data_IF_797650918086
#
_entry.id   IF_797650918086
#
_cell.length_a   1.000
_cell.length_b   1.000
_cell.length_c   1.000
_cell.angle_alpha   90.00
_cell.angle_beta   90.00
_cell.angle_gamma   90.00
#
_symmetry.space_group_name_H-M   'P 1'
#
loop_
_entity.id
_entity.type
_entity.pdbx_description
1 polymer ?
#
# COMPACT_ATOMS: atom_id res chain seq x y z
N UNK A 1 7.53 25.20 -29.56
CA UNK A 1 7.34 23.74 -29.25
C UNK A 1 6.19 24.23 -27.70
N UNK A 2 5.00 23.47 -27.88
CA UNK A 2 3.81 23.71 -27.85
C UNK A 2 3.46 22.76 -26.49
N UNK A 3 2.68 24.00 -25.61
CA UNK A 3 2.04 23.42 -24.28
C UNK A 3 1.47 21.97 -24.28
N UNK A 4 0.94 21.57 -25.45
CA UNK A 4 -0.19 20.96 -25.50
C UNK A 4 0.60 19.62 -25.65
N UNK A 5 1.57 19.49 -26.58
CA UNK A 5 2.41 18.18 -26.65
C UNK A 5 2.99 18.12 -24.73
N UNK A 6 3.51 19.30 -24.14
CA UNK A 6 3.69 18.54 -22.78
C UNK A 6 2.97 18.59 -21.22
N UNK A 7 1.45 18.81 -22.19
CA UNK A 7 0.37 18.45 -21.17
C UNK A 7 0.34 16.79 -21.40
N UNK A 8 0.12 16.18 -22.54
CA UNK A 8 -0.35 14.90 -23.20
C UNK A 8 0.98 13.96 -22.63
N UNK A 9 2.32 14.09 -22.38
CA UNK A 9 3.48 13.80 -22.17
C UNK A 9 3.04 13.36 -20.49
N UNK A 10 3.28 14.90 -19.58
CA UNK A 10 2.64 14.46 -18.11
C UNK A 10 1.92 13.54 -17.83
N UNK A 11 0.36 13.98 -18.63
CA UNK A 11 -1.08 13.18 -18.05
C UNK A 11 -0.35 11.20 -18.57
N UNK A 12 0.85 10.85 -19.51
CA UNK A 12 1.10 9.70 -19.81
C UNK A 12 2.23 9.36 -18.68
N UNK A 13 2.70 10.27 -18.16
CA UNK A 13 3.76 10.10 -17.22
C UNK A 13 3.28 9.86 -15.66
N UNK A 14 2.07 10.24 -15.52
CA UNK A 14 1.29 9.78 -14.47
C UNK A 14 0.36 9.04 -14.10
N UNK A 15 0.34 8.50 -15.38
CA UNK A 15 -0.54 6.89 -15.71
C UNK A 15 0.28 6.24 -15.38
N UNK A 16 1.58 5.87 -16.03
CA UNK A 16 2.61 4.98 -15.95
C UNK A 16 2.97 4.73 -14.81
N UNK A 17 3.00 6.15 -13.53
CA UNK A 17 3.80 5.77 -12.52
C UNK A 17 2.47 5.46 -11.49
N UNK A 18 1.05 5.50 -11.68
CA UNK A 18 0.27 4.82 -10.94
C UNK A 18 0.68 3.58 -11.05
N UNK A 19 0.29 2.75 -12.56
CA UNK A 19 1.06 1.30 -13.06
C UNK A 19 2.03 0.88 -11.89
N UNK A 20 2.80 1.72 -12.28
CA UNK A 20 4.39 1.27 -11.47
C UNK A 20 4.32 1.13 -10.07
N UNK A 21 3.48 1.81 -9.20
CA UNK A 21 2.92 1.99 -7.86
C UNK A 21 2.34 0.33 -7.55
N UNK A 22 1.11 0.46 -8.20
CA UNK A 22 0.21 -0.83 -8.46
C UNK A 22 0.58 -1.99 -8.17
N UNK A 23 1.99 -2.22 -9.29
CA UNK A 23 2.81 -3.32 -9.56
C UNK A 23 3.71 -3.75 -8.48
N UNK A 24 4.66 -2.87 -8.19
CA UNK A 24 5.06 -2.86 -6.52
C UNK A 24 4.88 -3.02 -5.59
N UNK A 25 3.39 -2.48 -5.19
CA UNK A 25 2.61 -3.22 -4.17
C UNK A 25 2.27 -4.37 -4.17
N UNK A 26 1.63 -5.12 -5.17
CA UNK A 26 0.99 -6.23 -5.82
C UNK A 26 2.75 -7.43 -5.46
N UNK A 27 3.68 -6.93 -5.92
CA UNK A 27 5.12 -7.33 -5.48
C UNK A 27 5.31 -7.94 -4.66
N UNK A 28 5.14 -6.46 -3.36
CA UNK A 28 5.20 -6.93 -2.14
C UNK A 28 4.61 -7.85 -1.44
N UNK A 29 2.89 -7.57 -1.75
CA UNK A 29 2.26 -8.68 -1.13
C UNK A 29 2.40 -10.10 -1.66
N UNK A 30 2.71 -10.51 -2.92
CA UNK A 30 3.26 -11.88 -3.41
C UNK A 30 4.69 -12.24 -2.32
N UNK A 31 5.70 -11.21 -2.29
CA UNK A 31 6.69 -11.47 -1.35
C UNK A 31 6.00 -11.70 -0.06
N UNK A 32 5.49 -10.93 0.42
CA UNK A 32 5.11 -11.33 1.68
C UNK A 32 4.16 -12.52 2.34
N UNK A 33 3.67 -13.03 1.31
CA UNK A 33 2.95 -14.43 1.25
C UNK A 33 3.64 -15.45 1.20
N UNK A 34 5.57 -15.26 0.92
CA UNK A 34 6.46 -16.15 1.13
C UNK A 34 6.38 -16.46 2.86
N UNK A 35 6.31 -17.91 3.12
CA UNK A 35 5.96 -18.32 4.56
C UNK A 35 5.48 -17.95 5.41
N UNK A 36 4.48 -18.65 5.45
CA UNK A 36 3.16 -17.24 6.45
C UNK A 36 3.28 -18.38 7.76
N UNK A 37 4.02 -17.38 8.82
CA UNK A 37 4.32 -17.55 10.29
C UNK A 37 2.95 -18.14 10.98
N UNK A 38 1.92 -17.36 10.63
CA UNK A 38 0.82 -16.40 11.54
C UNK A 38 -0.28 -16.71 10.06
N UNK A 39 -1.15 -17.62 9.77
CA UNK A 39 -2.33 -17.78 8.61
C UNK A 39 -3.48 -16.34 8.98
N UNK A 40 -3.68 -16.43 10.15
CA UNK A 40 -5.06 -15.86 10.76
C UNK A 40 -5.12 -14.43 10.66
N UNK A 41 -3.78 -14.24 11.18
CA UNK A 41 -3.76 -12.36 11.79
C UNK A 41 -3.31 -11.76 9.66
N UNK A 42 -2.82 -13.10 8.87
CA UNK A 42 -1.97 -12.45 7.56
C UNK A 42 -3.45 -12.21 6.98
N UNK A 43 -4.53 -13.03 6.86
CA UNK A 43 -5.95 -12.90 6.18
C UNK A 43 -6.55 -11.31 6.49
N UNK A 44 -6.53 -11.34 7.70
CA UNK A 44 -6.21 -9.92 8.31
C UNK A 44 -6.13 -8.45 7.67
N UNK A 45 -4.54 -8.83 7.95
CA UNK A 45 -3.97 -7.69 6.53
C UNK A 45 -4.06 -7.67 5.70
N UNK A 46 -4.42 -8.94 4.52
CA UNK A 46 -4.67 -9.06 3.53
C UNK A 46 -6.77 -8.32 2.92
N UNK A 47 -6.95 -8.55 4.06
CA UNK A 47 -8.07 -7.99 3.60
C UNK A 47 -8.67 -6.20 3.78
N UNK A 48 -7.52 -6.10 4.81
CA UNK A 48 -7.36 -4.54 5.17
C UNK A 48 -6.98 -3.56 3.78
N UNK A 49 -5.71 -4.84 3.97
CA UNK A 49 -4.89 -3.98 2.37
C UNK A 49 -5.72 -4.14 1.00
N UNK A 50 -6.81 -5.20 0.74
CA UNK A 50 -7.96 -5.28 -0.40
C UNK A 50 -8.80 -4.11 -0.23
N UNK A 51 -9.08 -3.89 1.21
CA UNK A 51 -10.34 -2.71 1.51
C UNK A 51 -9.59 -1.64 1.06
N UNK A 52 -8.34 -1.28 1.51
CA UNK A 52 -8.04 -0.10 0.81
C UNK A 52 -7.48 0.62 -0.06
N UNK A 53 -7.10 -0.33 -0.96
CA UNK A 53 -7.01 -0.38 -2.12
C UNK A 53 -8.07 0.05 -2.84
N UNK A 54 -9.33 -0.34 -2.19
CA UNK A 54 -10.78 -0.60 -3.51
C UNK A 54 -11.24 0.86 -2.73
N UNK A 55 -10.71 1.43 -1.52
CA UNK A 55 -11.61 3.08 -0.99
C UNK A 55 -10.52 3.91 -1.93
N UNK A 56 -9.04 3.46 -2.20
CA UNK A 56 -8.67 4.08 -2.79
C UNK A 56 -8.98 4.80 -4.74
N UNK A 57 -8.97 3.61 -4.69
CA UNK A 57 -9.86 3.79 -6.40
C UNK A 57 -11.33 4.69 -6.24
N UNK A 58 -11.89 4.42 -5.41
CA UNK A 58 -13.31 5.16 -5.61
C UNK A 58 -12.59 6.58 -5.06
N UNK A 59 -12.10 7.13 -4.23
CA UNK A 59 -11.87 8.08 -4.03
C UNK A 59 -10.84 8.90 -5.64
N UNK A 60 -10.26 8.23 -6.52
CA UNK A 60 -9.89 8.84 -6.92
C UNK A 60 -10.83 8.90 -8.24
N UNK A 61 -11.68 8.23 -8.41
CA UNK A 61 -12.51 8.79 -9.19
C UNK A 61 -13.63 9.74 -8.72
N UNK A 62 -13.46 10.25 -7.61
CA UNK A 62 -14.26 10.86 -7.33
C UNK A 62 -13.64 12.62 -7.18
N UNK A 63 -12.43 12.68 -6.93
CA UNK A 63 -11.67 13.81 -6.38
C UNK A 63 -10.60 14.18 -7.23
N UNK A 64 -9.80 12.72 -8.13
CA UNK A 64 -9.00 13.54 -8.79
C UNK A 64 -7.92 13.70 -8.28
N UNK A 65 -6.89 12.40 -7.59
CA UNK A 65 -5.55 12.55 -6.99
C UNK A 65 -4.53 13.32 -7.95
N UNK A 66 -3.77 14.01 -7.24
CA UNK A 66 -2.40 14.52 -7.57
C UNK A 66 -1.72 12.97 -7.14
N UNK A 67 -0.39 13.06 -8.27
CA UNK A 67 0.42 12.10 -8.35
C UNK A 67 1.14 11.81 -7.06
N UNK A 68 1.42 12.74 -6.62
CA UNK A 68 2.10 12.78 -5.02
C UNK A 68 1.47 11.97 -3.78
N UNK A 69 0.08 12.05 -3.90
CA UNK A 69 -0.88 11.50 -2.93
C UNK A 69 -0.94 9.74 -3.88
N UNK A 70 -0.17 9.37 -4.64
CA UNK A 70 -0.55 8.06 -5.10
C UNK A 70 0.96 7.52 -4.42
N UNK A 71 1.91 8.25 -4.78
CA UNK A 71 3.24 7.92 -4.16
C UNK A 71 3.27 8.27 -2.59
N UNK A 72 2.71 8.86 -2.12
CA UNK A 72 2.51 8.63 -0.15
C UNK A 72 1.38 7.65 0.01
N UNK A 73 0.65 7.08 -0.68
CA UNK A 73 -0.17 5.83 -0.36
C UNK A 73 0.39 4.52 -0.42
N UNK A 74 1.51 4.85 -1.63
CA UNK A 74 2.36 3.42 -1.72
C UNK A 74 2.88 3.11 -0.81
N UNK A 75 3.66 4.51 -0.29
CA UNK A 75 4.78 4.30 0.71
C UNK A 75 4.08 3.17 1.97
N UNK A 76 2.94 3.99 3.01
CA UNK A 76 1.89 3.84 3.55
C UNK A 76 1.53 2.16 3.78
N UNK A 77 1.31 2.04 1.94
CA UNK A 77 0.79 0.32 1.98
C UNK A 77 2.20 -0.45 2.20
N UNK A 78 3.05 -0.36 1.50
CA UNK A 78 4.18 -0.78 1.85
C UNK A 78 4.55 -1.15 3.12
N UNK A 79 4.87 0.11 4.00
CA UNK A 79 4.75 0.23 5.61
C UNK A 79 4.08 -0.86 6.19
N UNK A 80 2.35 -0.82 5.79
CA UNK A 80 1.55 -1.38 6.28
C UNK A 80 2.05 -3.06 5.91
N UNK A 81 2.54 -3.54 4.83
CA UNK A 81 2.86 -4.77 4.22
C UNK A 81 3.45 -5.96 4.90
N UNK A 82 4.95 -4.77 4.93
CA UNK A 82 6.06 -4.52 6.25
C UNK A 82 5.72 -5.01 7.64
N UNK A 83 4.82 -4.43 7.94
CA UNK A 83 4.26 -4.25 9.78
C UNK A 83 3.32 -5.76 9.90
N UNK A 84 2.69 -5.96 8.73
CA UNK A 84 1.98 -6.87 8.91
C UNK A 84 2.72 -8.51 8.55
N UNK A 85 3.85 -8.47 8.51
CA UNK A 85 4.87 -9.63 8.24
C UNK A 85 5.43 -9.88 9.41
N UNK A 86 5.93 -8.50 9.77
CA UNK A 86 6.91 -8.22 11.08
C UNK A 86 6.16 -8.11 12.55
N UNK A 87 4.72 -8.89 12.43
CA UNK A 87 4.01 -8.10 13.52
C UNK A 87 4.24 -7.81 14.90
N UNK A 88 3.52 -6.78 15.75
CA UNK A 88 3.98 -6.22 17.17
C UNK A 88 4.54 -7.53 17.93
N UNK A 89 4.05 -8.76 17.69
CA UNK A 89 3.92 -10.07 18.25
C UNK A 89 5.55 -10.48 19.11
N UNK A 90 6.81 -9.65 18.71
CA UNK A 90 7.70 -9.21 19.54
C UNK A 90 8.09 -8.12 21.01
N UNK A 91 6.86 -7.17 20.65
CA UNK A 91 6.19 -6.72 22.13
C UNK A 91 5.83 -7.29 23.48
N UNK A 92 6.65 -7.56 24.48
CA UNK A 92 6.16 -8.47 25.31
C UNK A 92 5.05 -7.92 25.95
N UNK A 93 4.09 -7.28 25.60
CA UNK A 93 2.06 -6.88 26.00
C UNK A 93 1.93 -7.72 27.37
N UNK A 94 2.08 -9.33 27.29
CA UNK A 94 1.93 -10.34 28.10
C UNK A 94 2.77 -10.07 29.59
N UNK A 95 4.25 -9.55 29.39
CA UNK A 95 5.09 -9.05 30.54
C UNK A 95 5.41 -7.84 31.20
N UNK A 96 4.62 -6.72 30.03
CA UNK A 96 4.23 -5.63 30.69
C UNK A 96 2.97 -5.41 31.56
N UNK A 97 2.03 -6.28 31.35
CA UNK A 97 0.65 -6.17 32.05
C UNK A 97 1.03 -6.67 33.14
N UNK A 98 1.48 -8.21 33.05
CA UNK A 98 2.49 -9.02 34.88
C UNK A 98 2.55 -8.08 35.06
N UNK A 99 3.46 -7.04 34.83
CA UNK A 99 4.14 -6.50 35.85
C UNK A 99 3.90 -5.14 36.20
N UNK A 100 2.03 -5.15 35.77
CA UNK A 100 1.44 -3.93 36.72
C UNK A 100 0.90 -4.85 37.81
#
# INVERSE_FOLDING_TARGET
MDKQSNSALNNQASFQLKISCLLLIITAMLIASIDLPYPKAYVLHQTGTVVFITGILILERLIRFRSVSWIMVTVFLLLHIVGARYIYSFVPYNEWIQSL
#
